data_IF_608683232666
#
_entry.id   IF_608683232666
#
_cell.length_a   1.000
_cell.length_b   1.000
_cell.length_c   1.000
_cell.angle_alpha   90.00
_cell.angle_beta   90.00
_cell.angle_gamma   90.00
#
_symmetry.space_group_name_H-M   'P 1'
#
loop_
_entity.id
_entity.type
_entity.pdbx_description
1 polymer ?
#
# COMPACT_ATOMS: atom_id res chain seq x y z
N UNK A 1 -10.91 11.77 4.04
CA UNK A 1 -9.60 11.95 4.34
C UNK A 1 -8.40 11.53 3.77
N UNK A 2 -7.52 11.64 3.01
CA UNK A 2 -6.80 10.87 2.21
C UNK A 2 -5.51 11.13 2.49
N UNK A 3 -4.66 9.40 2.99
CA UNK A 3 -3.39 10.09 4.01
C UNK A 3 -2.61 8.73 2.98
N UNK A 4 -1.31 9.37 2.58
CA UNK A 4 -0.25 8.35 2.15
C UNK A 4 0.16 8.05 3.44
N UNK A 5 0.54 7.13 3.70
CA UNK A 5 1.81 6.04 5.02
C UNK A 5 3.06 6.00 3.85
N UNK A 6 4.60 6.46 4.44
CA UNK A 6 5.47 5.94 4.27
C UNK A 6 6.19 5.60 5.44
N UNK A 7 7.04 5.10 4.81
CA UNK A 7 8.45 4.61 5.92
C UNK A 7 8.89 2.90 5.57
N UNK A 8 10.00 2.42 6.18
CA UNK A 8 10.54 1.73 5.66
C UNK A 8 9.11 0.04 5.93
N UNK A 9 9.76 -1.24 6.00
CA UNK A 9 9.16 -2.46 6.25
C UNK A 9 9.62 -2.72 7.70
N UNK A 10 8.46 -3.33 8.74
CA UNK A 10 8.62 -3.06 10.16
C UNK A 10 8.90 -2.04 10.84
N UNK A 11 8.01 -0.97 10.47
CA UNK A 11 8.08 0.90 10.87
C UNK A 11 6.94 0.70 11.39
N UNK A 12 6.31 0.20 11.39
CA UNK A 12 4.55 -0.23 12.22
C UNK A 12 3.41 1.05 11.10
N UNK A 13 3.44 0.66 9.62
CA UNK A 13 2.52 1.25 8.89
C UNK A 13 1.33 0.73 9.19
N UNK A 14 1.34 -0.98 8.86
CA UNK A 14 0.18 -1.43 8.97
C UNK A 14 -0.19 -1.22 10.49
N UNK A 15 0.17 -1.35 11.73
CA UNK A 15 -0.24 -1.68 12.74
C UNK A 15 -1.10 0.21 13.16
N UNK A 16 -0.57 0.78 12.60
CA UNK A 16 -0.95 2.22 12.39
C UNK A 16 -2.24 2.47 12.17
N UNK A 17 -1.97 1.98 9.97
CA UNK A 17 -3.11 2.04 9.87
C UNK A 17 -4.46 1.16 10.15
N UNK A 18 -4.28 -0.14 10.82
CA UNK A 18 -5.54 0.04 11.52
C UNK A 18 -6.36 0.37 12.24
N UNK A 19 -5.43 1.54 13.05
CA UNK A 19 -6.19 2.37 14.03
C UNK A 19 -6.79 3.73 13.56
N UNK A 20 -6.00 3.91 12.43
CA UNK A 20 -6.72 5.03 11.68
C UNK A 20 -7.89 4.57 10.92
N UNK A 21 -7.98 3.24 10.57
CA UNK A 21 -9.27 2.34 9.68
C UNK A 21 -10.34 2.67 10.67
N UNK A 22 -10.28 2.58 11.89
CA UNK A 22 -10.86 2.09 13.44
C UNK A 22 -11.65 3.59 13.34
N UNK A 23 -10.15 4.55 13.77
CA UNK A 23 -11.27 5.85 14.05
C UNK A 23 -11.67 6.76 12.78
N UNK A 24 -11.36 6.45 11.44
CA UNK A 24 -12.25 7.44 10.27
C UNK A 24 -13.04 6.23 9.45
N UNK A 25 -12.59 5.01 9.69
CA UNK A 25 -13.83 4.48 8.50
C UNK A 25 -13.22 4.36 7.09
N UNK A 26 -12.25 4.81 6.83
CA UNK A 26 -11.62 4.90 5.14
C UNK A 26 -10.79 3.43 5.33
N UNK A 27 -10.54 3.39 4.21
CA UNK A 27 -10.10 1.64 3.33
C UNK A 27 -8.40 2.15 3.85
N UNK A 28 -7.82 1.01 3.85
CA UNK A 28 -6.64 0.82 3.73
C UNK A 28 -6.30 0.35 2.46
N UNK A 29 -5.19 0.75 1.38
CA UNK A 29 -5.06 0.71 0.21
C UNK A 29 -3.69 -0.08 -0.21
N UNK A 30 -2.75 -0.62 0.41
CA UNK A 30 -1.66 -0.80 -0.67
C UNK A 30 -1.57 -1.43 -1.68
N UNK A 31 -0.42 -1.33 -2.23
CA UNK A 31 0.33 -1.66 -3.48
C UNK A 31 -0.19 -3.14 -3.92
N UNK A 32 0.55 -3.83 -2.77
CA UNK A 32 0.71 -5.74 -2.96
C UNK A 32 -1.01 -5.92 -2.83
N UNK A 33 -2.03 -5.82 -2.46
CA UNK A 33 -3.59 -5.50 -2.23
C UNK A 33 -3.94 -5.51 -3.68
N UNK A 34 -4.03 -4.28 -4.23
CA UNK A 34 -3.99 -3.90 -5.31
C UNK A 34 -3.64 -4.49 -6.51
N UNK A 35 -2.37 -5.09 -6.45
CA UNK A 35 -1.79 -6.27 -7.63
C UNK A 35 -2.80 -7.49 -7.46
N UNK A 36 -2.49 -8.07 -5.82
CA UNK A 36 -3.17 -9.07 -6.06
C UNK A 36 -4.78 -9.16 -6.38
N UNK A 37 -5.63 -8.14 -6.11
CA UNK A 37 -6.62 -7.79 -6.71
C UNK A 37 -7.03 -7.81 -8.40
N UNK A 38 -5.67 -7.04 -8.86
CA UNK A 38 -6.14 -6.83 -10.03
C UNK A 38 -5.78 -8.30 -11.14
N UNK A 39 -4.87 -9.09 -10.32
CA UNK A 39 -4.46 -10.27 -10.85
C UNK A 39 -5.60 -11.54 -10.52
N UNK A 40 -6.38 -11.35 -9.48
CA UNK A 40 -7.42 -12.58 -9.47
C UNK A 40 -8.59 -12.19 -10.28
N UNK A 41 -8.53 -10.70 -10.35
CA UNK A 41 -9.92 -10.33 -11.04
C UNK A 41 -9.38 -10.51 -12.53
N UNK A 42 -8.62 -10.95 -13.41
CA UNK A 42 -8.00 -10.95 -14.67
C UNK A 42 -8.03 -9.68 -15.31
N UNK A 43 -7.61 -8.83 -14.95
CA UNK A 43 -7.74 -7.25 -15.74
C UNK A 43 -6.64 -7.26 -16.59
N UNK A 44 -6.26 -6.38 -17.71
CA UNK A 44 -5.30 -6.81 -18.40
C UNK A 44 -3.76 -6.41 -17.45
N UNK A 45 -4.12 -5.05 -16.57
CA UNK A 45 -2.66 -5.06 -16.17
C UNK A 45 -2.52 -5.18 -14.93
N UNK A 46 -3.59 -6.32 -14.31
CA UNK A 46 -2.86 -7.41 -13.62
C UNK A 46 -2.62 -8.73 -14.45
N UNK A 47 -3.02 -8.55 -15.53
CA UNK A 47 -1.89 -10.48 -16.13
C UNK A 47 -0.30 -9.73 -16.76
N UNK A 48 -0.55 -8.58 -16.96
CA UNK A 48 1.01 -7.92 -17.37
C UNK A 48 1.70 -8.04 -16.25
N UNK A 49 1.48 -7.44 -14.87
CA UNK A 49 1.66 -7.28 -13.86
C UNK A 49 2.34 -8.99 -13.44
N UNK A 50 1.17 -9.99 -13.38
CA UNK A 50 1.54 -10.82 -13.04
C UNK A 50 2.89 -11.63 -13.96
N UNK A 51 3.14 -11.31 -14.92
CA UNK A 51 3.98 -11.62 -15.92
C UNK A 51 5.25 -11.26 -15.43
N UNK A 52 5.65 -10.45 -15.03
CA UNK A 52 7.10 -9.79 -14.51
C UNK A 52 6.92 -10.34 -12.58
N UNK A 53 6.18 -10.38 -12.06
CA UNK A 53 6.18 -10.83 -10.77
C UNK A 53 6.10 -13.12 -10.83
N UNK A 54 6.03 -13.47 -11.84
CA UNK A 54 6.02 -14.82 -11.79
C UNK A 54 7.47 -14.79 -12.55
N UNK A 55 8.13 -13.80 -13.21
CA UNK A 55 9.72 -13.81 -13.77
C UNK A 55 10.35 -13.25 -13.15
N UNK A 56 10.09 -13.31 -11.72
CA UNK A 56 10.89 -12.23 -10.44
C UNK A 56 11.32 -10.68 -10.96
N UNK A 57 11.37 -10.47 -11.28
CA UNK A 57 11.20 -9.06 -12.40
C UNK A 57 9.91 -8.13 -11.51
N UNK A 58 10.62 -6.59 -11.75
CA UNK A 58 10.64 -5.46 -11.19
C UNK A 58 9.10 -5.42 -11.83
N UNK A 59 7.65 -5.00 -11.32
CA UNK A 59 6.49 -4.45 -12.54
C UNK A 59 7.11 -2.96 -13.00
N UNK A 60 6.61 -2.42 -14.03
CA UNK A 60 7.36 -0.93 -14.71
C UNK A 60 6.41 -0.40 -13.78
N UNK A 61 6.91 0.63 -14.03
CA UNK A 61 6.00 2.06 -13.52
C UNK A 61 4.78 2.48 -13.94
N UNK A 62 4.42 2.20 -15.03
CA UNK A 62 3.83 2.50 -16.18
C UNK A 62 2.42 1.50 -15.35
N UNK A 63 2.61 -0.14 -15.59
CA UNK A 63 1.62 -1.00 -15.09
C UNK A 63 1.20 -0.79 -13.48
N UNK A 64 2.31 -0.16 -13.15
CA UNK A 64 2.24 -0.15 -11.36
C UNK A 64 0.90 1.01 -11.07
N UNK A 65 1.58 2.42 -11.47
CA UNK A 65 0.64 3.89 -11.98
C UNK A 65 -0.71 2.81 -12.65
N UNK A 66 -0.97 2.55 -13.96
CA UNK A 66 -2.24 1.74 -13.75
C UNK A 66 -3.28 1.30 -13.03
N UNK A 67 -2.84 0.20 -12.57
CA UNK A 67 -2.91 -0.58 -11.31
C UNK A 67 -3.58 0.46 -10.35
N UNK A 68 -2.87 1.37 -9.52
CA UNK A 68 -3.23 2.24 -8.72
C UNK A 68 -4.05 3.08 -9.05
N UNK A 69 -4.25 3.65 -10.38
CA UNK A 69 -5.66 4.15 -10.78
C UNK A 69 -6.62 3.70 -10.44
N UNK A 70 -7.07 2.28 -11.52
CA UNK A 70 -7.86 1.53 -11.33
C UNK A 70 -8.69 0.81 -9.82
N UNK A 71 -7.81 1.14 -8.70
CA UNK A 71 -7.46 1.05 -7.42
C UNK A 71 -8.12 2.27 -6.83
N UNK A 72 -7.97 2.98 -6.77
CA UNK A 72 -8.10 4.75 -6.13
C UNK A 72 -9.73 4.92 -7.01
N UNK A 73 -9.86 4.68 -8.27
CA UNK A 73 -10.63 5.00 -8.81
C UNK A 73 -12.28 4.35 -8.27
N UNK A 74 -12.10 3.36 -7.16
CA UNK A 74 -13.10 2.66 -6.59
C UNK A 74 -14.16 3.34 -6.31
N UNK A 75 -15.74 3.06 -5.85
CA UNK A 75 -16.34 3.87 -5.28
C UNK A 75 -16.01 3.69 -3.40
N UNK A 76 -15.70 2.66 -3.04
CA UNK A 76 -14.94 2.92 -1.70
C UNK A 76 -14.01 3.52 -1.37
N UNK A 77 -13.42 4.44 -2.52
CA UNK A 77 -11.95 5.07 -1.95
C UNK A 77 -12.62 6.53 -2.35
N UNK A 78 -13.93 6.79 -2.62
CA UNK A 78 -14.49 8.01 -2.87
C UNK A 78 -14.52 9.19 -1.78
N UNK A 79 -15.10 8.23 -0.33
CA UNK A 79 -14.81 9.37 1.01
C UNK A 79 -13.60 9.48 1.66
N UNK A 80 -12.22 8.67 1.07
CA UNK A 80 -11.01 8.93 2.01
C UNK A 80 -10.46 7.39 1.68
N UNK A 81 -9.07 7.72 1.97
CA UNK A 81 -8.24 6.08 2.21
C UNK A 81 -6.83 6.66 3.07
N UNK A 82 -6.29 5.27 2.98
CA UNK A 82 -4.91 5.42 3.31
C UNK A 82 -4.26 4.87 2.69
N UNK A 83 -3.45 5.26 1.66
CA UNK A 83 -2.16 4.32 0.25
C UNK A 83 -0.52 3.83 1.39
N UNK A 84 -0.58 2.87 1.09
CA UNK A 84 0.85 2.41 1.43
C UNK A 84 1.79 1.79 0.68
N UNK A 85 3.00 2.11 0.38
CA UNK A 85 3.81 1.57 -0.59
C UNK A 85 3.50 2.11 -1.77
N UNK A 86 3.30 3.50 -1.96
CA UNK A 86 3.26 3.92 -3.16
C UNK A 86 3.13 5.83 -2.85
N UNK A 87 3.33 6.74 -3.54
CA UNK A 87 4.27 6.10 -4.28
C UNK A 87 5.87 5.95 -3.70
N UNK A 88 6.73 5.13 -4.37
CA UNK A 88 8.11 4.87 -3.84
C UNK A 88 9.04 5.29 -4.80
N UNK A 89 8.55 6.41 -6.03
CA UNK A 89 9.55 6.90 -6.80
C UNK A 89 9.08 8.08 -7.81
N UNK A 90 9.84 9.15 -7.45
CA UNK A 90 9.33 10.29 -8.10
C UNK A 90 8.50 10.37 -9.31
N UNK A 91 8.43 9.04 -10.63
CA UNK A 91 7.55 9.14 -11.46
C UNK A 91 6.33 9.02 -10.80
N UNK A 92 6.61 7.87 -10.05
CA UNK A 92 5.26 7.55 -9.43
C UNK A 92 4.21 8.46 -8.80
N UNK A 93 4.78 9.30 -7.78
CA UNK A 93 4.70 10.57 -7.00
C UNK A 93 3.84 11.65 -7.94
N UNK A 94 4.60 11.69 -8.79
CA UNK A 94 3.96 13.25 -10.03
C UNK A 94 2.35 12.07 -10.97
N UNK A 95 2.71 10.50 -11.13
CA UNK A 95 1.57 10.28 -11.30
C UNK A 95 0.29 10.42 -10.24
N UNK A 96 0.62 9.98 -9.23
CA UNK A 96 0.02 10.05 -8.42
C UNK A 96 -0.92 11.42 -8.00
N UNK A 97 -0.24 12.22 -8.19
CA UNK A 97 -1.10 14.07 -8.57
C UNK A 97 -1.71 14.54 -9.45
N UNK A 98 -1.58 13.90 -10.69
CA UNK A 98 -2.19 13.52 -12.02
C UNK A 98 -3.87 12.69 -11.37
N UNK A 99 -3.45 11.14 -10.89
CA UNK A 99 -4.45 10.58 -10.71
C UNK A 99 -5.87 11.25 -9.40
N UNK A 100 -5.28 12.13 -8.97
CA UNK A 100 -5.90 12.96 -7.96
C UNK A 100 -6.39 13.98 -8.50
N UNK A 101 -5.62 14.81 -9.02
CA UNK A 101 -6.36 15.90 -9.77
C UNK A 101 -7.46 15.13 -10.50
N UNK A 102 -7.35 14.26 -11.33
CA UNK A 102 -8.59 13.52 -12.34
C UNK A 102 -9.63 13.32 -11.31
N UNK A 103 -9.21 12.88 -10.42
CA UNK A 103 -10.60 12.68 -9.11
C UNK A 103 -10.75 13.55 -8.54
N UNK A 104 -10.78 14.42 -8.43
CA UNK A 104 -11.27 16.02 -7.50
C UNK A 104 -10.77 15.78 -6.71
N UNK A 105 -9.46 15.11 -5.95
CA UNK A 105 -9.80 14.95 -4.53
C UNK A 105 -8.53 15.30 -4.18
N UNK A 106 -7.86 15.82 -3.19
CA UNK A 106 -7.11 16.40 -2.49
C UNK A 106 -6.08 15.90 -1.35
N UNK A 107 -5.38 15.54 -1.27
CA UNK A 107 -4.36 15.00 -0.78
C UNK A 107 -4.31 15.43 0.45
N UNK A 108 -4.55 15.21 1.80
CA UNK A 108 -5.02 15.40 3.59
C UNK A 108 -3.46 15.31 4.07
N UNK A 109 -2.75 14.65 4.06
CA UNK A 109 -1.30 14.89 4.57
C UNK A 109 -0.72 13.22 3.85
N UNK A 110 0.84 13.49 4.25
CA UNK A 110 2.05 12.33 4.00
C UNK A 110 2.48 12.18 5.56
N UNK A 111 2.22 10.99 5.85
CA UNK A 111 2.97 10.58 7.14
C UNK A 111 3.99 9.46 6.97
N UNK A 112 5.28 9.85 7.61
CA UNK A 112 6.22 9.29 6.86
C UNK A 112 7.00 8.79 8.62
N UNK A 113 6.77 7.75 9.12
CA UNK A 113 7.49 6.58 9.92
C UNK A 113 8.47 6.61 10.11
N UNK A 114 9.30 7.22 11.14
CA UNK A 114 11.09 7.20 10.77
C UNK A 114 11.72 5.91 11.97
N UNK A 115 12.00 5.00 11.51
CA UNK A 115 12.56 4.44 13.17
C UNK A 115 14.55 3.79 12.42
N UNK A 116 14.77 4.31 13.68
CA UNK A 116 16.19 3.55 14.08
C UNK A 116 16.76 2.59 13.26
N UNK A 117 17.81 2.17 12.53
CA UNK A 117 17.76 0.33 11.60
C UNK A 117 17.80 -0.35 12.42
N UNK A 118 18.76 -0.40 13.54
CA UNK A 118 18.82 -1.94 14.74
C UNK A 118 17.64 -2.13 14.61
N UNK A 119 16.41 -1.06 15.05
CA UNK A 119 15.08 -1.55 15.82
C UNK A 119 14.07 -2.18 14.46
N UNK A 120 14.75 -1.85 13.25
CA UNK A 120 14.07 -2.09 12.26
C UNK A 120 14.37 -3.70 11.80
N UNK A 121 15.65 -4.04 11.76
CA UNK A 121 16.06 -5.53 11.76
C UNK A 121 15.23 -6.37 12.53
N UNK A 122 15.42 -5.79 13.75
CA UNK A 122 14.44 -6.68 15.31
C UNK A 122 13.28 -6.96 14.95
N UNK A 123 12.64 -5.87 14.38
CA UNK A 123 11.44 -5.99 13.67
C UNK A 123 10.47 -6.73 12.93
N UNK A 124 11.38 -6.66 11.98
CA UNK A 124 11.37 -7.44 10.68
C UNK A 124 11.51 -8.63 11.03
N UNK A 125 12.49 -9.02 11.63
CA UNK A 125 13.32 -10.60 11.42
C UNK A 125 12.00 -11.18 13.07
N UNK A 126 11.28 -11.01 13.41
CA UNK A 126 10.85 -11.57 15.02
C UNK A 126 9.36 -11.12 13.97
N UNK A 127 9.25 -10.38 12.61
CA UNK A 127 7.71 -10.84 12.30
C UNK A 127 7.12 -12.10 11.91
N UNK A 128 5.66 -12.05 12.32
CA UNK A 128 4.87 -13.53 11.92
C UNK A 128 3.58 -12.94 11.08
N UNK A 129 3.32 -13.68 10.69
CA UNK A 129 1.67 -13.37 9.87
C UNK A 129 1.40 -14.76 9.52
N UNK A 130 -0.27 -14.93 9.67
CA UNK A 130 -1.31 -15.66 9.89
C UNK A 130 -1.78 -16.61 8.60
N UNK A 131 -1.15 -17.39 8.46
CA UNK A 131 -1.57 -18.02 7.00
C UNK A 131 -2.78 -18.04 6.58
N UNK A 132 -3.83 -18.14 7.63
CA UNK A 132 -5.17 -18.33 7.68
C UNK A 132 -5.99 -17.07 7.03
N UNK A 133 -5.34 -15.70 8.36
CA UNK A 133 -6.30 -14.51 8.05
C UNK A 133 -5.56 -13.26 7.91
N UNK A 134 -4.05 -13.40 8.03
CA UNK A 134 -3.05 -12.37 7.71
C UNK A 134 -2.86 -11.69 8.72
N UNK A 135 -3.83 -11.70 10.07
CA UNK A 135 -2.88 -10.88 11.07
C UNK A 135 -1.40 -10.87 11.23
N UNK A 136 -0.75 -9.77 11.99
CA UNK A 136 0.58 -9.74 11.93
C UNK A 136 0.47 -10.04 13.36
N UNK A 137 1.46 -10.71 13.73
CA UNK A 137 2.14 -11.20 15.07
C UNK A 137 3.97 -10.71 15.49
N UNK A 138 4.46 -10.73 16.22
CA UNK A 138 5.90 -10.28 16.59
C UNK A 138 6.12 -11.27 18.09
N UNK A 139 7.65 -12.27 17.42
CA UNK A 139 7.62 -12.95 18.24
C UNK A 139 8.36 -12.71 19.46
N UNK A 140 8.58 -11.55 19.91
CA UNK A 140 8.49 -10.62 21.39
C UNK A 140 7.14 -9.91 22.10
N UNK A 141 6.48 -9.19 21.27
CA UNK A 141 6.03 -7.95 21.28
C UNK A 141 4.41 -8.66 21.13
N UNK A 142 4.26 -9.62 20.67
CA UNK A 142 2.79 -9.93 20.29
C UNK A 142 3.27 -11.27 19.63
N UNK A 143 3.30 -12.63 20.54
CA UNK A 143 3.47 -13.72 20.21
C UNK A 143 1.81 -14.60 19.70
#
# INVERSE_FOLDING_TARGET
MYIILMGPPGAGKGTQAEKLIAEFKIPHISTGDMFRAAVKQGTELGKEAKRYMDAGQLVPDVVTIGIVREGLSKPECANGFILDGFPRTEEQAVALDGIMKDLGIKMTGVINIVVPDAELVGRVTGRRICKSCGATYHVVYNA
#
